data_IF_746204867997
#
_entry.id   IF_746204867997
#
_cell.length_a   1.000
_cell.length_b   1.000
_cell.length_c   1.000
_cell.angle_alpha   90.00
_cell.angle_beta   90.00
_cell.angle_gamma   90.00
#
_symmetry.space_group_name_H-M   'P 1'
#
loop_
_entity.id
_entity.type
_entity.pdbx_description
1 polymer ?
#
# COMPACT_ATOMS: atom_id res chain seq x y z
N UNK A 1 -19.96 8.31 -9.41
CA UNK A 1 -18.94 8.74 -8.45
C UNK A 1 -19.96 9.16 -7.32
N UNK A 2 -19.56 8.48 -6.30
CA UNK A 2 -20.43 8.58 -5.33
C UNK A 2 -20.56 9.83 -4.31
N UNK A 3 -21.49 10.35 -4.06
CA UNK A 3 -21.63 11.84 -3.27
C UNK A 3 -20.53 12.07 -2.35
N UNK A 4 -19.96 10.59 -1.19
CA UNK A 4 -19.60 10.37 -0.11
C UNK A 4 -17.94 10.68 -0.33
N UNK A 5 -18.03 10.54 -1.49
CA UNK A 5 -15.85 10.64 -1.99
C UNK A 5 -15.94 12.34 -2.72
N UNK A 6 -17.17 12.79 -3.13
CA UNK A 6 -16.97 13.94 -3.81
C UNK A 6 -16.94 15.46 -2.45
N UNK A 7 -17.79 14.43 -1.53
CA UNK A 7 -17.53 15.16 -0.19
C UNK A 7 -16.12 14.90 0.62
N UNK A 8 -15.66 14.17 0.72
CA UNK A 8 -13.89 14.26 1.01
C UNK A 8 -13.11 14.50 -0.30
N UNK A 9 -13.56 14.60 -0.91
CA UNK A 9 -12.37 15.81 -1.84
C UNK A 9 -12.64 17.02 -1.96
N UNK A 10 -13.85 17.67 -1.97
CA UNK A 10 -14.33 18.86 -1.59
C UNK A 10 -13.41 19.50 -0.22
N UNK A 11 -14.00 18.50 1.08
CA UNK A 11 -12.98 19.00 2.20
C UNK A 11 -11.48 18.64 2.34
N UNK A 12 -10.87 18.07 1.24
CA UNK A 12 -9.56 18.16 1.40
C UNK A 12 -9.05 19.15 0.50
N UNK A 13 -10.31 19.84 -0.36
CA UNK A 13 -9.21 20.63 -1.40
C UNK A 13 -9.23 21.99 -0.31
N UNK A 14 -9.28 22.50 0.49
CA UNK A 14 -9.03 23.17 1.34
C UNK A 14 -7.56 23.21 1.99
N UNK A 15 -7.43 22.08 2.22
CA UNK A 15 -5.81 21.93 2.96
C UNK A 15 -5.31 21.87 2.33
N UNK A 16 -3.82 22.91 3.22
CA UNK A 16 -2.82 23.08 2.47
C UNK A 16 -1.61 22.21 2.62
N UNK A 17 -0.30 22.03 2.25
CA UNK A 17 0.55 20.87 2.20
C UNK A 17 0.70 20.96 3.53
N UNK A 18 1.20 22.10 3.81
CA UNK A 18 1.64 22.37 5.58
C UNK A 18 1.30 21.75 6.62
N UNK A 19 -0.85 21.96 6.82
CA UNK A 19 -1.61 21.45 7.63
C UNK A 19 -1.55 20.11 7.07
N UNK A 20 -1.62 19.21 6.17
CA UNK A 20 -1.43 17.92 6.00
C UNK A 20 -0.24 17.26 6.46
N UNK A 21 1.04 17.56 5.87
CA UNK A 21 2.16 17.53 7.01
C UNK A 21 2.23 17.09 8.45
N UNK A 22 1.58 18.38 9.26
CA UNK A 22 1.04 18.61 10.76
C UNK A 22 0.36 17.47 10.68
N UNK A 23 -0.88 17.05 10.26
CA UNK A 23 -1.67 16.01 10.80
C UNK A 23 -1.23 14.94 10.70
N UNK A 24 -0.92 14.42 9.38
CA UNK A 24 0.26 13.34 9.30
C UNK A 24 1.19 13.28 10.59
N UNK A 25 2.29 14.32 11.24
CA UNK A 25 3.31 14.50 12.05
C UNK A 25 2.33 14.13 13.41
N UNK A 26 1.48 14.32 13.54
CA UNK A 26 0.27 14.44 14.99
C UNK A 26 -0.40 12.82 14.57
N UNK A 27 -0.79 12.20 13.83
CA UNK A 27 -1.07 10.78 13.87
C UNK A 27 0.16 9.39 13.70
N UNK A 28 1.60 10.02 14.09
CA UNK A 28 2.99 9.31 14.48
C UNK A 28 3.63 8.97 12.57
N UNK A 29 2.81 9.51 11.57
CA UNK A 29 3.20 8.91 10.58
C UNK A 29 3.99 9.77 9.93
N UNK A 30 5.64 9.29 9.91
CA UNK A 30 6.90 10.04 9.63
C UNK A 30 6.65 10.48 8.52
N UNK A 31 6.40 11.42 8.42
CA UNK A 31 6.61 12.23 6.83
C UNK A 31 8.34 12.26 6.28
N UNK A 32 8.97 11.13 6.42
CA UNK A 32 10.10 11.06 5.70
C UNK A 32 9.97 11.88 4.49
N UNK A 33 10.67 12.88 4.86
CA UNK A 33 11.91 14.20 3.93
C UNK A 33 12.21 13.14 2.96
N UNK A 34 11.94 12.67 1.80
CA UNK A 34 12.57 11.89 0.88
C UNK A 34 13.61 12.60 0.59
N UNK A 35 14.80 12.39 1.39
CA UNK A 35 15.65 12.72 1.28
C UNK A 35 17.04 11.43 0.87
N UNK A 36 16.62 10.62 0.21
CA UNK A 36 18.44 10.15 0.12
C UNK A 36 18.70 8.74 1.12
N UNK A 37 17.88 8.20 1.78
CA UNK A 37 18.75 6.81 2.09
C UNK A 37 17.62 5.55 2.42
N UNK A 38 18.70 4.98 0.49
CA UNK A 38 18.96 3.83 0.48
C UNK A 38 17.92 3.11 0.15
N UNK A 39 17.59 2.91 -0.73
CA UNK A 39 16.64 1.33 -0.93
C UNK A 39 16.64 0.51 -0.08
N UNK A 40 15.91 0.55 0.73
CA UNK A 40 15.77 -0.77 1.66
C UNK A 40 15.82 -2.15 0.54
N UNK A 41 16.81 -2.77 0.79
CA UNK A 41 16.86 -4.18 0.09
C UNK A 41 16.01 -5.55 1.11
N UNK A 42 14.98 -4.92 0.81
CA UNK A 42 13.67 -5.90 1.16
C UNK A 42 14.10 -7.14 0.53
N UNK A 43 14.17 -8.39 1.39
CA UNK A 43 15.08 -9.13 0.12
C UNK A 43 13.29 -9.95 -0.30
N UNK A 44 13.64 -9.80 -1.64
CA UNK A 44 12.78 -10.22 -2.78
C UNK A 44 12.73 -11.41 -2.52
N UNK A 45 11.77 -12.58 -1.90
CA UNK A 45 11.61 -13.67 -1.82
C UNK A 45 10.91 -13.90 -3.41
N UNK A 46 11.63 -14.25 -4.68
CA UNK A 46 11.88 -14.29 -6.02
C UNK A 46 9.69 -14.86 -5.49
N UNK A 47 8.90 -14.59 -6.54
CA UNK A 47 7.81 -15.07 -6.82
C UNK A 47 7.53 -16.95 -7.54
N UNK A 48 7.15 -17.60 -6.91
CA UNK A 48 7.27 -18.45 -7.25
C UNK A 48 7.07 -18.77 -9.03
N UNK A 49 7.60 -19.25 -10.26
CA UNK A 49 7.84 -19.46 -11.16
C UNK A 49 6.78 -19.79 -11.41
N UNK A 50 5.81 -19.54 -12.27
CA UNK A 50 4.18 -20.15 -12.68
C UNK A 50 4.63 -20.50 -14.24
N UNK A 51 5.32 -21.93 -13.85
CA UNK A 51 5.69 -23.05 -14.84
C UNK A 51 6.54 -24.15 -13.88
N UNK A 52 5.69 -25.25 -13.19
CA UNK A 52 6.30 -26.15 -13.10
C UNK A 52 4.92 -27.35 -13.51
N UNK A 53 5.53 -28.78 -13.70
CA UNK A 53 4.45 -29.65 -13.88
C UNK A 53 3.43 -30.22 -12.92
N UNK A 54 2.21 -29.83 -12.76
CA UNK A 54 1.05 -29.99 -11.95
C UNK A 54 1.10 -31.46 -11.69
N UNK A 55 1.89 -32.32 -11.05
CA UNK A 55 1.83 -33.13 -10.74
C UNK A 55 1.62 -33.62 -9.12
N UNK A 56 0.57 -32.56 -8.56
CA UNK A 56 -0.49 -32.60 -7.43
C UNK A 56 -1.36 -33.51 -7.82
N UNK A 57 -1.42 -34.42 -7.64
CA UNK A 57 -2.91 -35.22 -7.01
C UNK A 57 -3.38 -34.93 -5.94
N UNK A 58 -4.51 -34.09 -5.80
CA UNK A 58 -5.30 -34.24 -4.40
C UNK A 58 -5.56 -35.47 -4.46
N UNK A 59 -5.03 -36.72 -3.18
CA UNK A 59 -5.71 -37.26 -2.00
C UNK A 59 -6.94 -36.81 -1.73
N UNK A 60 -7.59 -36.15 -1.75
CA UNK A 60 -8.93 -35.70 -0.79
C UNK A 60 -9.37 -35.62 -1.75
N UNK A 61 -10.84 -36.02 -1.85
CA UNK A 61 -12.28 -36.31 -2.24
C UNK A 61 -12.72 -35.28 -1.74
N UNK A 62 -13.55 -34.32 -2.21
CA UNK A 62 -14.35 -33.61 -1.74
C UNK A 62 -15.62 -34.04 -1.64
N UNK A 63 -16.17 -34.26 -0.37
CA UNK A 63 -17.71 -35.03 -0.80
C UNK A 63 -18.31 -33.22 0.06
#
# INVERSE_FOLDING_TARGET
>A
MSDALRRIADAMTDVTEAEMVDALRALGVAVSERRRTVVAEVPRTPLPTQGGPSNVHSEVEWV
#
